data_IF_290667217411
#
_entry.id   IF_290667217411
#
_cell.length_a   1.000
_cell.length_b   1.000
_cell.length_c   1.000
_cell.angle_alpha   90.00
_cell.angle_beta   90.00
_cell.angle_gamma   90.00
#
_symmetry.space_group_name_H-M   'P 1'
#
loop_
_entity.id
_entity.type
_entity.pdbx_description
1 polymer ?
#
# COMPACT_ATOMS: atom_id res chain seq x y z
N UNK A 1 -1.18 -2.22 -8.88
CA UNK A 1 -1.48 -1.40 -7.74
C UNK A 1 -2.43 -0.27 -7.99
N UNK A 2 -3.47 -0.09 -6.89
CA UNK A 2 -4.89 0.38 -6.72
C UNK A 2 -4.45 2.17 -5.71
N UNK A 3 -5.27 2.76 -5.95
CA UNK A 3 -5.43 4.09 -5.78
C UNK A 3 -6.84 4.06 -4.96
N UNK A 4 -6.59 4.56 -3.71
CA UNK A 4 -7.48 4.27 -2.58
C UNK A 4 -7.32 5.95 -1.63
N UNK A 5 -8.33 6.36 -1.23
CA UNK A 5 -8.44 7.56 0.00
C UNK A 5 -7.74 7.05 0.97
N UNK A 6 -7.81 5.50 1.40
CA UNK A 6 -7.66 5.06 2.53
C UNK A 6 -7.14 3.66 2.42
N UNK A 7 -5.79 3.36 3.14
CA UNK A 7 -5.02 2.47 2.94
C UNK A 7 -4.84 1.26 4.51
N UNK A 8 -5.73 1.96 4.82
CA UNK A 8 -5.99 1.07 6.41
C UNK A 8 -5.93 -0.39 6.47
N UNK A 9 -6.71 -0.61 5.51
CA UNK A 9 -6.48 -2.37 5.83
C UNK A 9 -5.67 -3.02 4.62
N UNK A 10 -4.95 -2.14 3.89
CA UNK A 10 -3.84 -2.97 3.54
C UNK A 10 -2.65 -3.15 4.03
N UNK A 11 -2.37 -2.09 4.51
CA UNK A 11 -1.51 -1.95 5.25
C UNK A 11 -1.14 -2.87 6.60
N UNK A 12 -2.57 -3.61 6.60
CA UNK A 12 -2.25 -4.76 7.89
C UNK A 12 -2.30 -5.90 7.08
N UNK A 13 -2.30 -6.13 5.78
CA UNK A 13 -1.74 -7.45 5.51
C UNK A 13 -0.63 -8.25 5.59
N UNK A 14 -0.37 -9.65 5.78
CA UNK A 14 0.66 -10.22 5.95
C UNK A 14 1.84 -10.00 4.95
N UNK A 15 3.03 -9.11 5.42
CA UNK A 15 4.13 -8.84 4.28
C UNK A 15 3.37 -7.42 3.66
N UNK A 16 2.48 -6.38 3.59
CA UNK A 16 2.26 -5.26 3.42
C UNK A 16 3.67 -4.43 4.09
N UNK A 17 3.96 -3.76 3.66
CA UNK A 17 5.11 -2.90 3.79
C UNK A 17 4.70 -1.22 3.30
N UNK A 18 4.54 -0.35 4.49
CA UNK A 18 4.01 1.20 4.40
C UNK A 18 5.49 2.02 3.59
N UNK A 19 5.55 2.54 2.58
CA UNK A 19 6.30 3.56 2.35
C UNK A 19 6.02 4.82 2.23
N UNK A 20 7.08 5.70 2.34
CA UNK A 20 6.58 7.31 1.37
C UNK A 20 7.75 7.30 0.58
N UNK A 21 6.86 7.78 -0.86
CA UNK A 21 7.39 7.72 -2.05
C UNK A 21 7.38 9.05 -2.99
N UNK A 22 8.03 10.05 -3.44
CA UNK A 22 7.67 11.24 -3.97
C UNK A 22 6.73 11.74 -2.95
N UNK A 23 6.45 12.31 -1.94
CA UNK A 23 5.47 12.53 -0.92
C UNK A 23 4.35 11.74 -0.86
N UNK A 24 3.81 11.14 -1.77
CA UNK A 24 3.01 9.87 -1.30
C UNK A 24 2.52 8.70 -0.54
N UNK A 25 2.07 8.54 0.22
CA UNK A 25 2.24 7.30 0.99
C UNK A 25 1.74 5.74 0.15
N UNK A 26 2.61 4.55 0.04
CA UNK A 26 2.13 3.33 -0.43
C UNK A 26 2.51 2.40 0.78
N UNK A 27 1.31 1.50 -0.29
CA UNK A 27 1.16 0.04 0.50
C UNK A 27 1.84 -1.15 -0.30
N UNK A 28 3.43 -1.45 -0.44
CA UNK A 28 3.99 -2.47 -0.93
C UNK A 28 4.17 -3.81 -0.39
N UNK A 29 3.63 -4.24 -1.35
CA UNK A 29 3.37 -6.09 -0.61
C UNK A 29 3.94 -7.15 -1.99
N UNK A 30 5.01 -7.55 -1.95
CA UNK A 30 5.97 -8.09 -3.03
C UNK A 30 5.28 -9.38 -3.09
N UNK A 31 4.94 -10.45 -1.94
CA UNK A 31 4.49 -11.39 -2.19
C UNK A 31 3.18 -11.90 -2.44
N UNK A 32 2.28 -10.64 -2.32
CA UNK A 32 0.87 -10.71 -2.69
C UNK A 32 0.50 -9.04 -3.87
N UNK A 33 0.83 -9.35 -4.65
CA UNK A 33 0.82 -7.99 -5.74
C UNK A 33 -0.85 -7.06 -5.47
N UNK A 34 -1.65 -7.81 -4.86
CA UNK A 34 -3.09 -7.79 -5.32
C UNK A 34 -3.00 -6.64 -3.86
N UNK A 35 -2.64 -6.41 -3.29
CA UNK A 35 -2.46 -5.02 -1.85
C UNK A 35 -1.31 -3.95 -2.45
N UNK A 36 -1.06 -3.70 -3.39
CA UNK A 36 -0.34 -2.60 -3.49
C UNK A 36 -1.11 -1.61 -3.88
N UNK A 37 -0.59 -1.03 -3.02
CA UNK A 37 -1.74 0.38 -3.41
C UNK A 37 -0.79 1.85 -3.05
N UNK A 38 -1.35 2.79 -3.37
CA UNK A 38 -0.93 4.48 -3.14
C UNK A 38 -2.30 5.43 -2.19
N UNK A 39 -2.12 6.09 -1.42
CA UNK A 39 -3.09 6.74 -0.64
C UNK A 39 -2.89 7.69 -0.85
N UNK A 40 -4.54 8.55 -1.68
CA UNK A 40 -4.71 9.68 -2.43
C UNK A 40 -4.85 9.52 -4.44
#
# INVERSE_FOLDING_TARGET
MKVRASIRSLKNQPGSQVVKRKGRIYVINKGNPRFKARQG
#
